data_IF_046847341329
#
_entry.id   IF_046847341329
#
_cell.length_a   1.000
_cell.length_b   1.000
_cell.length_c   1.000
_cell.angle_alpha   90.00
_cell.angle_beta   90.00
_cell.angle_gamma   90.00
#
_symmetry.space_group_name_H-M   'P 1'
#
loop_
_entity.id
_entity.type
_entity.pdbx_description
1 polymer ?
#
# COMPACT_ATOMS: atom_id res chain seq x y z
N UNK A 1 -10.39 -17.52 -3.70
CA UNK A 1 -10.30 -18.20 -2.17
C UNK A 1 -9.55 -17.71 -1.20
N UNK A 2 -7.73 -16.84 -1.31
CA UNK A 2 -7.26 -16.22 -0.59
C UNK A 2 -8.33 -15.23 0.13
N UNK A 3 -9.00 -14.26 -0.70
CA UNK A 3 -9.11 -12.98 -0.49
C UNK A 3 -10.51 -13.47 1.05
N UNK A 4 -11.26 -14.89 0.74
CA UNK A 4 -12.25 -15.05 1.40
C UNK A 4 -11.66 -15.45 2.82
N UNK A 5 -10.52 -16.38 2.59
CA UNK A 5 -9.70 -16.77 3.84
C UNK A 5 -8.80 -15.89 4.57
N UNK A 6 -8.80 -14.88 4.17
CA UNK A 6 -8.09 -13.19 4.99
C UNK A 6 -8.79 -12.11 5.65
N UNK A 7 -10.19 -12.58 4.33
CA UNK A 7 -11.39 -11.83 5.37
C UNK A 7 -11.92 -12.64 6.53
N UNK A 8 -12.06 -13.86 6.70
CA UNK A 8 -12.43 -14.81 7.73
C UNK A 8 -11.31 -14.47 8.73
N UNK A 9 -10.23 -14.68 8.54
CA UNK A 9 -9.21 -14.37 9.79
C UNK A 9 -9.11 -13.04 10.61
N UNK A 10 -9.49 -11.61 9.69
CA UNK A 10 -8.99 -10.57 9.70
C UNK A 10 -10.40 -10.34 10.82
N UNK A 11 -11.67 -10.97 10.75
CA UNK A 11 -12.81 -10.50 11.22
C UNK A 11 -12.42 -11.05 12.54
N UNK A 12 -11.93 -12.46 12.86
CA UNK A 12 -11.45 -12.89 14.34
C UNK A 12 -10.16 -12.34 14.97
N UNK A 13 -9.51 -10.98 14.39
CA UNK A 13 -8.04 -10.97 14.61
C UNK A 13 -6.95 -11.30 14.51
N UNK A 14 -7.01 -12.25 13.52
CA UNK A 14 -6.02 -13.57 13.35
C UNK A 14 -5.20 -12.89 12.33
N UNK A 15 -3.97 -11.99 12.84
CA UNK A 15 -3.40 -10.77 11.70
C UNK A 15 -2.47 -11.91 11.01
N UNK A 16 -1.88 -12.81 11.46
CA UNK A 16 -0.49 -13.60 10.80
C UNK A 16 -1.40 -14.64 9.93
N UNK A 17 -2.39 -15.36 10.31
CA UNK A 17 -3.24 -16.13 9.63
C UNK A 17 -3.90 -15.08 8.12
N UNK A 18 -4.24 -13.74 8.55
CA UNK A 18 -4.65 -12.97 7.54
C UNK A 18 -3.69 -12.98 6.74
N UNK A 19 -2.15 -12.65 6.82
CA UNK A 19 -1.39 -12.56 6.13
C UNK A 19 -0.58 -13.18 5.65
N UNK A 20 -0.75 -14.49 5.57
CA UNK A 20 -0.18 -15.60 5.41
C UNK A 20 -1.06 -16.17 3.96
N UNK A 21 -2.38 -15.89 3.97
CA UNK A 21 -2.87 -16.67 3.15
C UNK A 21 -3.13 -14.83 1.97
N UNK A 22 -2.76 -13.89 2.53
CA UNK A 22 -2.39 -13.08 1.41
C UNK A 22 -1.14 -13.03 0.65
N UNK A 23 -0.16 -13.72 1.52
CA UNK A 23 1.42 -13.97 1.20
C UNK A 23 1.10 -15.20 -0.27
N UNK A 24 0.11 -16.35 0.11
CA UNK A 24 -0.44 -17.68 -0.45
C UNK A 24 -0.55 -16.78 -1.87
N UNK A 25 -1.78 -15.69 -2.07
CA UNK A 25 -2.18 -15.01 -3.11
C UNK A 25 -1.13 -14.50 -3.37
N UNK A 26 -0.79 -13.55 -3.77
CA UNK A 26 0.90 -12.88 -4.11
C UNK A 26 1.64 -13.90 -4.48
N UNK A 27 2.01 -15.17 -4.38
CA UNK A 27 2.83 -16.42 -4.59
C UNK A 27 1.76 -17.02 -5.57
N UNK A 28 0.34 -17.11 -6.20
CA UNK A 28 -0.23 -17.86 -6.52
C UNK A 28 -0.52 -16.92 -7.79
N UNK A 29 -0.50 -15.23 -7.62
CA UNK A 29 -0.45 -13.89 -8.48
C UNK A 29 0.68 -13.13 -8.51
N UNK A 30 1.96 -13.82 -9.22
CA UNK A 30 3.08 -13.20 -8.75
C UNK A 30 3.30 -11.70 -9.76
N UNK A 31 2.11 -11.75 -10.82
CA UNK A 31 2.02 -10.50 -11.81
C UNK A 31 1.08 -9.72 -11.29
N UNK A 32 0.53 -10.24 -10.43
CA UNK A 32 -1.32 -9.38 -9.44
C UNK A 32 -0.58 -8.13 -9.03
N UNK A 33 -0.48 -6.50 -9.46
CA UNK A 33 -0.35 -5.80 -8.54
C UNK A 33 -0.73 -5.91 -7.27
N UNK A 34 -2.46 -6.06 -7.23
CA UNK A 34 -3.26 -5.75 -6.27
C UNK A 34 -3.23 -6.91 -5.22
N UNK A 35 -2.42 -7.99 -5.55
CA UNK A 35 -2.64 -8.95 -4.41
C UNK A 35 -1.09 -8.19 -3.61
N UNK A 36 -0.47 -7.62 -3.88
CA UNK A 36 0.83 -6.87 -3.34
C UNK A 36 0.11 -5.70 -2.62
N UNK A 37 -0.12 -4.59 -3.33
CA UNK A 37 -1.18 -3.96 -2.64
C UNK A 37 -1.89 -4.46 -1.45
N UNK A 38 -2.88 -5.08 -1.68
CA UNK A 38 -3.72 -5.29 -0.54
C UNK A 38 -2.81 -5.97 0.50
N UNK A 39 -1.93 -6.49 0.48
CA UNK A 39 -0.65 -6.81 1.67
C UNK A 39 -0.64 -5.81 2.49
N UNK A 40 -0.31 -4.77 1.41
CA UNK A 40 0.33 -3.19 2.29
C UNK A 40 -0.39 -2.66 3.11
N UNK A 41 -1.61 -2.48 2.91
CA UNK A 41 -2.73 -1.94 3.03
C UNK A 41 -3.25 -2.43 4.37
N UNK A 42 -3.57 -4.02 5.14
CA UNK A 42 -3.22 -4.65 6.05
C UNK A 42 -2.09 -4.46 6.54
N UNK A 43 -0.32 -4.48 6.41
CA UNK A 43 0.46 -3.71 7.32
C UNK A 43 0.49 -2.89 7.45
N UNK A 44 0.09 -1.58 6.81
CA UNK A 44 -0.40 -0.39 7.02
C UNK A 44 -1.63 -0.28 8.37
N UNK A 45 -2.59 -1.48 8.33
CA UNK A 45 -3.77 -1.22 9.09
C UNK A 45 -3.28 -1.73 10.43
N UNK A 46 -2.36 -2.67 10.70
CA UNK A 46 -2.05 -3.15 11.58
C UNK A 46 -0.76 -1.95 12.40
N UNK A 47 -0.03 -1.34 12.00
CA UNK A 47 1.40 -0.57 12.19
C UNK A 47 0.10 0.63 12.75
N UNK A 48 -0.86 1.28 12.00
CA UNK A 48 -1.37 2.17 12.10
C UNK A 48 -2.25 2.38 13.32
N UNK A 49 -3.22 1.07 13.62
CA UNK A 49 -4.19 1.11 14.12
C UNK A 49 -3.89 0.40 15.51
N UNK A 50 -3.37 -0.56 15.14
CA UNK A 50 -2.98 -1.51 16.79
C UNK A 50 -1.82 -0.61 17.30
N UNK A 51 -2.43 -0.30 18.68
CA UNK A 51 -2.10 0.95 19.67
C UNK A 51 -1.15 -0.32 20.79
N UNK A 52 -1.42 -0.93 20.86
CA UNK A 52 -1.03 -2.84 21.06
C UNK A 52 0.48 -2.98 21.21
N UNK A 53 1.00 -2.28 20.10
CA UNK A 53 2.36 -2.37 19.10
C UNK A 53 3.51 -1.85 19.91
N UNK A 54 4.35 -2.40 20.14
CA UNK A 54 5.51 -1.68 20.49
C UNK A 54 6.48 -0.68 19.82
N UNK A 55 7.42 0.08 19.63
CA UNK A 55 8.35 0.56 18.48
C UNK A 55 8.64 -0.36 17.42
N UNK A 56 9.46 -1.10 18.25
CA UNK A 56 10.03 -2.39 16.98
C UNK A 56 8.89 -3.37 16.13
N UNK A 57 7.50 -3.69 17.13
CA UNK A 57 6.68 -4.34 16.45
C UNK A 57 6.14 -3.36 15.02
N UNK A 58 6.01 -2.07 15.64
CA UNK A 58 5.14 -1.08 14.69
C UNK A 58 6.47 -0.91 13.59
N UNK A 59 7.28 -0.79 14.07
CA UNK A 59 8.46 -0.28 12.59
C UNK A 59 8.70 -1.71 11.90
N UNK A 60 8.66 -3.26 11.91
CA UNK A 60 8.57 -4.18 11.36
C UNK A 60 7.62 -4.62 10.17
N UNK A 61 6.06 -4.20 10.87
CA UNK A 61 5.01 -3.66 10.25
C UNK A 61 5.38 -2.51 9.26
N UNK A 62 5.75 -1.73 9.53
CA UNK A 62 5.91 -0.60 8.31
C UNK A 62 6.78 -1.17 7.50
N UNK A 63 8.03 -1.56 7.76
CA UNK A 63 9.10 -2.13 6.53
C UNK A 63 8.13 -3.28 5.51
N UNK A 64 7.86 -3.99 6.45
CA UNK A 64 6.59 -5.15 5.63
C UNK A 64 5.50 -4.79 4.34
N UNK A 65 4.82 -3.31 4.85
CA UNK A 65 4.32 -2.95 4.20
C UNK A 65 5.04 -1.73 3.27
N UNK A 66 5.88 -1.35 3.12
CA UNK A 66 6.48 -0.55 2.27
C UNK A 66 7.07 -1.91 1.35
N UNK A 67 8.17 -3.04 1.69
CA UNK A 67 8.51 -3.70 0.53
C UNK A 67 6.88 -4.33 -0.11
N UNK A 68 6.21 -4.49 0.30
CA UNK A 68 4.66 -5.35 -0.17
C UNK A 68 3.96 -4.07 -1.65
N UNK A 69 4.28 -2.53 -0.96
CA UNK A 69 3.70 -1.76 -2.05
C UNK A 69 4.58 -1.41 -2.99
N UNK A 70 6.26 -1.66 -2.63
CA UNK A 70 7.21 -1.47 -3.73
C UNK A 70 7.43 -2.63 -4.56
N UNK A 71 6.69 -3.97 -4.40
CA UNK A 71 6.37 -5.02 -5.39
C UNK A 71 5.37 -4.37 -6.20
N UNK A 72 4.37 -3.83 -5.66
CA UNK A 72 2.57 -3.65 -6.08
C UNK A 72 3.19 -2.02 -7.37
N UNK A 73 3.87 -1.66 -6.78
CA UNK A 73 4.62 -0.11 -8.13
C UNK A 73 5.49 -0.83 -8.63
N UNK A 74 6.28 -1.94 -8.52
CA UNK A 74 6.96 -2.45 -9.65
C UNK A 74 6.36 -2.87 -11.01
N UNK A 75 5.12 -3.50 -10.67
CA UNK A 75 4.44 -4.19 -11.26
C UNK A 75 3.23 -3.25 -12.20
N UNK A 76 2.84 -2.23 -11.50
CA UNK A 76 2.17 -1.31 -12.22
C UNK A 76 2.46 0.57 -11.46
N UNK A 77 3.33 0.97 -12.01
CA UNK A 77 4.02 1.71 -11.87
C UNK A 77 3.15 3.24 -12.12
N UNK A 78 1.89 3.12 -12.34
CA UNK A 78 1.09 4.24 -12.67
C UNK A 78 -0.45 4.27 -11.12
N UNK A 79 0.22 2.80 -10.08
CA UNK A 79 -0.88 2.52 -9.77
C UNK A 79 -1.13 3.52 -8.21
N UNK A 80 -1.76 4.66 -8.13
CA UNK A 80 -1.98 6.11 -7.41
C UNK A 80 -2.21 5.80 -6.01
N UNK A 81 -3.22 4.19 -5.94
CA UNK A 81 -3.25 4.05 -4.84
C UNK A 81 -2.25 3.24 -3.74
N UNK A 82 -1.49 2.60 -4.44
CA UNK A 82 -0.31 2.00 -3.71
C UNK A 82 0.54 3.56 -3.62
N UNK A 83 0.95 4.23 -4.62
CA UNK A 83 1.59 5.28 -4.22
C UNK A 83 1.32 6.26 -2.59
N UNK A 84 0.01 6.31 -2.80
CA UNK A 84 -0.51 6.65 -1.32
C UNK A 84 -0.30 5.78 -0.14
N UNK A 85 -0.31 5.24 -0.20
CA UNK A 85 0.01 3.67 0.89
C UNK A 85 1.78 3.79 0.84
N UNK A 86 2.32 4.27 0.23
CA UNK A 86 3.77 4.36 -0.05
C UNK A 86 3.95 5.30 1.10
N UNK A 87 3.81 6.42 0.33
CA UNK A 87 3.51 7.88 1.48
C UNK A 87 3.37 8.18 2.36
N UNK A 88 1.70 6.81 3.11
CA UNK A 88 2.41 6.75 4.44
C UNK A 88 2.99 6.07 5.38
N UNK A 89 3.40 5.69 4.88
CA UNK A 89 4.13 3.80 5.49
C UNK A 89 5.76 5.18 5.17
N UNK A 90 5.96 5.57 4.69
CA UNK A 90 7.34 6.06 4.92
C UNK A 90 7.62 7.34 5.48
N UNK A 91 6.23 8.06 6.00
CA UNK A 91 6.17 8.76 7.06
C UNK A 91 6.24 8.71 8.48
N UNK A 92 5.85 7.18 8.38
CA UNK A 92 5.11 6.71 9.86
C UNK A 92 7.15 6.03 10.06
N UNK A 93 7.73 5.57 8.66
CA UNK A 93 9.42 4.75 9.15
C UNK A 93 10.21 6.57 9.95
N UNK A 94 9.56 7.68 8.61
CA UNK A 94 10.69 8.75 9.12
C UNK A 94 10.23 9.44 10.52
N UNK A 95 9.02 9.69 11.05
CA UNK A 95 8.59 9.69 12.05
C UNK A 95 9.76 8.91 13.22
N UNK A 96 9.90 7.45 13.21
CA UNK A 96 10.95 6.55 14.03
C UNK A 96 12.20 6.51 13.56
N UNK A 97 12.55 7.88 12.42
CA UNK A 97 14.05 8.04 12.06
C UNK A 97 14.43 8.87 13.07
N UNK A 98 15.54 8.72 13.62
CA UNK A 98 16.52 9.64 14.42
C UNK A 98 17.38 10.27 14.04
N UNK A 99 17.96 9.53 12.63
CA UNK A 99 18.82 10.19 11.74
C UNK A 99 18.10 11.01 10.69
N UNK A 100 19.19 12.38 11.12
CA UNK A 100 17.95 13.41 10.10
C UNK A 100 18.59 13.35 9.22
N UNK A 101 19.23 13.08 8.40
CA UNK A 101 18.91 12.65 6.93
C UNK A 101 18.35 11.66 6.02
N UNK A 102 18.29 10.70 7.10
CA UNK A 102 17.62 9.96 6.26
C UNK A 102 15.95 10.32 6.76
N UNK A 103 15.84 10.44 7.73
CA UNK A 103 14.50 11.51 8.06
C UNK A 103 14.04 12.02 7.06
N UNK A 104 15.38 13.16 6.13
CA UNK A 104 14.69 13.75 5.40
C UNK A 104 14.74 13.44 3.92
N UNK A 105 15.54 12.09 3.78
CA UNK A 105 15.06 11.43 2.31
C UNK A 105 13.84 10.74 2.20
N UNK A 106 13.03 10.00 3.51
CA UNK A 106 12.06 9.30 3.94
C UNK A 106 11.26 10.75 3.42
N UNK A 107 11.34 11.57 3.77
CA UNK A 107 10.04 12.85 3.24
C UNK A 107 9.93 13.34 2.45
N UNK A 108 11.36 13.52 1.66
CA UNK A 108 11.30 14.02 0.22
C UNK A 108 10.59 12.85 -0.75
N UNK A 109 11.12 11.29 -0.66
CA UNK A 109 10.33 10.40 -1.36
C UNK A 109 8.86 10.33 -1.36
N UNK A 110 8.52 10.48 0.46
CA UNK A 110 6.76 10.67 0.35
C UNK A 110 6.34 11.72 -0.15
N UNK A 111 6.88 12.98 -0.45
CA UNK A 111 6.08 14.15 -1.04
C UNK A 111 6.24 14.06 -2.10
N UNK A 112 7.60 13.16 -2.83
CA UNK A 112 7.45 12.98 -4.49
C UNK A 112 5.80 12.08 -4.98
N UNK A 113 6.14 10.81 -4.06
CA UNK A 113 4.88 10.12 -4.06
C UNK A 113 3.68 10.67 -4.06
N UNK A 114 3.54 11.68 -3.56
CA UNK A 114 2.00 12.09 -3.04
C UNK A 114 1.63 12.94 -4.38
N UNK A 115 2.70 13.90 -4.69
CA UNK A 115 2.40 14.85 -5.90
C UNK A 115 2.46 14.01 -7.24
N UNK A 116 2.76 12.54 -7.18
CA UNK A 116 2.65 11.73 -8.40
C UNK A 116 1.31 11.15 -8.40
N UNK A 117 1.01 10.63 -7.55
CA UNK A 117 -0.18 10.16 -6.78
C UNK A 117 -1.45 11.00 -7.38
N UNK A 118 -1.79 12.24 -6.73
CA UNK A 118 -2.24 13.04 -7.48
C UNK A 118 -2.19 13.34 -8.74
N UNK A 119 -1.16 13.33 -9.94
CA UNK A 119 -1.47 13.68 -11.14
C UNK A 119 -1.75 12.73 -11.74
N UNK A 120 -1.98 11.19 -11.21
CA UNK A 120 -2.06 10.38 -11.76
C UNK A 120 -3.79 9.97 -11.68
N UNK A 121 -4.21 10.32 -10.57
CA UNK A 121 -5.55 10.28 -10.34
C UNK A 121 -6.32 11.35 -11.42
N UNK A 122 -5.83 12.41 -11.38
CA UNK A 122 -6.25 13.41 -12.03
C UNK A 122 -6.67 12.62 -13.72
N UNK A 123 -5.28 12.40 -14.35
CA UNK A 123 -5.33 11.88 -15.61
C UNK A 123 -6.06 10.62 -15.71
N UNK A 124 -6.19 9.64 -14.64
CA UNK A 124 -7.15 8.71 -14.55
C UNK A 124 -8.87 9.32 -14.70
N UNK A 125 -9.29 9.99 -13.86
CA UNK A 125 -10.47 10.76 -14.30
C UNK A 125 -10.90 11.61 -15.35
N UNK A 126 -9.52 12.44 -15.87
CA UNK A 126 -9.91 12.89 -17.05
C UNK A 126 -10.34 12.04 -18.17
N UNK A 127 -9.59 10.93 -18.51
CA UNK A 127 -9.58 9.64 -19.38
C UNK A 127 -10.73 8.58 -18.83
N UNK A 128 -11.57 8.69 -17.94
CA UNK A 128 -12.86 7.69 -17.56
C UNK A 128 -13.89 8.80 -18.11
N UNK A 129 -14.03 10.36 -17.61
CA UNK A 129 -14.88 10.65 -18.37
C UNK A 129 -14.83 11.41 -19.96
N UNK A 130 -14.04 10.96 -20.56
CA UNK A 130 -13.56 11.29 -21.62
C UNK A 130 -13.85 9.70 -22.78
N UNK A 131 -13.91 8.62 -21.93
CA UNK A 131 -14.35 7.16 -22.53
C UNK A 131 -15.63 7.47 -22.17
N UNK A 132 -16.56 7.62 -20.73
CA UNK A 132 -18.02 7.84 -20.84
C UNK A 132 -18.50 8.62 -21.27
N UNK A 133 -18.02 9.77 -22.39
CA UNK A 133 -18.83 10.86 -23.33
C UNK A 133 -18.61 9.84 -24.55
N UNK A 134 -17.53 9.45 -24.71
CA UNK A 134 -17.48 8.28 -26.17
C UNK A 134 -18.60 7.41 -26.66
N UNK A 135 -19.01 7.09 -25.30
CA UNK A 135 -19.58 5.84 -25.37
C UNK A 135 -21.16 6.06 -25.31
N UNK A 136 -21.35 7.55 -24.66
CA UNK A 136 -22.97 8.18 -24.72
C UNK A 136 -23.31 8.67 -26.27
N UNK A 137 -22.44 8.47 -26.84
CA UNK A 137 -22.68 9.50 -28.25
C UNK A 137 -22.71 8.11 -29.56
N UNK A 138 -22.88 7.40 -29.07
CA UNK A 138 -22.88 6.27 -29.94
C UNK A 138 -24.46 5.97 -30.38
#
# INVERSE_FOLDING_TARGET
>A
VYLQLAAFFNRQEMFEETITALRDRARIEPDNPEAYYTLATYFWEKAFRDFRLNEEEQAGYVAEGIVAVDQALELKDDYHEAMTYKNILLRMQANATTNKSAQDALIAEADELRTRAEELRLEQQERAVAAAAASSGG
#
